data_IF_769685936936
#
_entry.id   IF_769685936936
#
_cell.length_a   1.000
_cell.length_b   1.000
_cell.length_c   1.000
_cell.angle_alpha   90.00
_cell.angle_beta   90.00
_cell.angle_gamma   90.00
#
_symmetry.space_group_name_H-M   'P 1'
#
loop_
_entity.id
_entity.type
_entity.pdbx_description
1 polymer ?
#
# COMPACT_ATOMS: atom_id res chain seq x y z
N UNK A 1 -35.51 -15.98 16.11
CA UNK A 1 -34.86 -16.46 15.46
C UNK A 1 -33.72 -16.31 14.39
N UNK A 2 -32.34 -16.60 14.80
CA UNK A 2 -31.14 -16.77 14.02
C UNK A 2 -31.38 -16.73 12.50
N UNK A 3 -31.55 -15.57 11.47
CA UNK A 3 -31.66 -15.98 10.34
C UNK A 3 -30.43 -16.75 9.53
N UNK A 4 -30.64 -18.34 9.35
CA UNK A 4 -30.05 -18.93 8.69
C UNK A 4 -29.23 -18.56 7.50
N UNK A 5 -28.19 -18.26 7.46
CA UNK A 5 -27.56 -17.44 6.15
C UNK A 5 -26.99 -19.05 5.19
N UNK A 6 -27.39 -18.56 3.89
CA UNK A 6 -28.09 -19.88 2.59
C UNK A 6 -25.84 -20.20 2.73
N UNK A 7 -25.47 -21.70 2.54
CA UNK A 7 -24.36 -22.17 2.76
C UNK A 7 -24.05 -21.34 1.35
N UNK A 8 -24.03 -21.55 0.31
CA UNK A 8 -23.64 -20.98 -0.94
C UNK A 8 -22.82 -19.42 -0.84
N UNK A 9 -24.21 -18.65 -0.05
CA UNK A 9 -23.52 -17.37 0.45
C UNK A 9 -22.45 -17.19 1.25
N UNK A 10 -22.08 -18.48 1.76
CA UNK A 10 -20.84 -18.28 3.30
C UNK A 10 -19.58 -18.77 2.03
N UNK A 11 -19.91 -20.03 1.41
CA UNK A 11 -18.65 -20.60 0.29
C UNK A 11 -18.14 -19.45 -0.32
N UNK A 12 -19.47 -18.50 -0.96
CA UNK A 12 -18.86 -17.29 -1.64
C UNK A 12 -18.36 -16.47 -1.11
N UNK A 13 -18.43 -16.14 -0.10
CA UNK A 13 -17.41 -14.72 1.12
C UNK A 13 -16.02 -16.02 1.26
N UNK A 14 -15.99 -16.77 1.83
CA UNK A 14 -14.83 -17.47 2.33
C UNK A 14 -13.92 -17.73 0.46
N UNK A 15 -14.14 -17.68 -0.60
CA UNK A 15 -13.76 -17.81 -2.02
C UNK A 15 -13.43 -16.47 -1.96
N UNK A 16 -14.24 -15.19 -2.15
CA UNK A 16 -13.99 -13.80 -2.00
C UNK A 16 -12.19 -13.79 -1.15
N UNK A 17 -13.11 -13.98 0.01
CA UNK A 17 -11.82 -13.70 0.93
C UNK A 17 -10.67 -14.20 0.24
N UNK A 18 -10.59 -15.38 0.56
CA UNK A 18 -9.16 -16.36 -0.55
C UNK A 18 -8.59 -15.29 -1.69
N UNK A 19 -9.55 -15.08 -2.39
CA UNK A 19 -8.86 -13.96 -3.78
C UNK A 19 -8.53 -12.85 -3.54
N UNK A 20 -9.35 -12.22 -2.13
CA UNK A 20 -8.26 -10.87 -1.37
C UNK A 20 -7.24 -11.14 -1.02
N UNK A 21 -6.97 -12.45 -0.21
CA UNK A 21 -6.13 -12.42 0.32
C UNK A 21 -4.65 -12.69 -0.33
N UNK A 22 -5.05 -13.59 -1.71
CA UNK A 22 -4.09 -14.29 -2.30
C UNK A 22 -3.53 -12.73 -2.76
N UNK A 23 -1.89 -13.33 -3.35
CA UNK A 23 -0.69 -13.03 -3.64
C UNK A 23 -0.66 -11.44 -3.01
N UNK A 24 -1.28 -11.16 -1.63
CA UNK A 24 -1.19 -9.84 -0.94
C UNK A 24 0.02 -10.62 -0.38
N UNK A 25 -0.06 -11.57 0.82
CA UNK A 25 1.20 -11.85 1.34
C UNK A 25 2.74 -11.39 0.59
N UNK A 26 2.81 -12.10 -1.11
CA UNK A 26 3.61 -11.98 -1.67
C UNK A 26 4.16 -10.46 -2.08
N UNK A 27 3.11 -9.91 -2.58
CA UNK A 27 3.26 -8.35 -2.51
C UNK A 27 3.70 -7.42 -1.63
N UNK A 28 3.13 -7.63 -0.02
CA UNK A 28 3.53 -6.95 1.01
C UNK A 28 5.24 -7.20 1.27
N UNK A 29 5.49 -8.42 1.12
CA UNK A 29 6.84 -9.09 1.30
C UNK A 29 7.63 -8.29 0.38
N UNK A 30 7.46 -8.10 -1.02
CA UNK A 30 8.29 -7.41 -1.84
C UNK A 30 8.61 -5.90 -1.43
N UNK A 31 7.49 -5.37 -1.52
CA UNK A 31 7.22 -3.75 -0.38
C UNK A 31 8.38 -4.09 0.90
N UNK A 32 8.57 -4.79 1.70
CA UNK A 32 9.16 -5.10 3.03
C UNK A 32 10.69 -4.99 2.66
N UNK A 33 10.89 -5.97 1.62
CA UNK A 33 12.32 -6.40 1.11
C UNK A 33 13.08 -4.72 0.54
N UNK A 34 12.21 -4.09 -0.38
CA UNK A 34 12.53 -2.80 -0.75
C UNK A 34 12.83 -2.07 0.33
N UNK A 35 12.14 -2.13 0.64
CA UNK A 35 12.42 -1.01 2.10
C UNK A 35 13.46 -1.36 2.89
N UNK A 36 13.90 -2.70 3.06
CA UNK A 36 15.26 -3.02 4.32
C UNK A 36 16.51 -2.68 3.22
N UNK A 37 15.91 -2.77 1.57
CA UNK A 37 17.50 -2.27 1.05
C UNK A 37 17.86 -1.18 1.25
N UNK A 38 16.67 0.13 1.15
CA UNK A 38 17.23 1.22 1.50
C UNK A 38 17.27 0.70 3.13
N UNK A 39 17.28 0.64 3.62
CA UNK A 39 17.83 0.73 4.94
C UNK A 39 19.49 -0.04 5.31
N UNK A 40 19.75 -0.72 3.92
CA UNK A 40 21.32 -1.20 3.72
C UNK A 40 21.99 -0.20 3.20
N UNK A 41 21.19 0.67 2.34
CA UNK A 41 21.85 1.77 1.18
C UNK A 41 22.15 3.02 2.39
N UNK A 42 20.99 3.45 3.73
CA UNK A 42 21.32 4.65 3.96
C UNK A 42 22.33 4.47 5.50
N UNK A 43 22.61 3.07 6.42
CA UNK A 43 23.67 2.57 6.50
C UNK A 43 24.77 3.03 5.92
N UNK A 44 24.93 2.42 4.70
CA UNK A 44 26.09 2.62 3.64
C UNK A 44 26.52 4.16 3.49
N UNK A 45 25.55 4.77 3.60
CA UNK A 45 26.05 6.38 3.73
C UNK A 45 26.23 6.67 4.89
N UNK A 46 25.91 6.66 5.93
CA UNK A 46 26.41 6.69 7.02
C UNK A 46 27.64 6.53 7.28
N UNK A 47 28.33 5.38 6.70
CA UNK A 47 29.39 5.28 6.66
C UNK A 47 30.25 5.75 6.11
N UNK A 48 29.79 6.00 4.98
CA UNK A 48 30.66 7.20 4.12
C UNK A 48 30.82 8.51 5.15
N UNK A 49 29.88 8.58 5.45
CA UNK A 49 29.87 10.12 6.24
C UNK A 49 30.86 9.90 7.14
N UNK A 50 31.02 9.04 7.63
CA UNK A 50 32.12 9.03 8.82
C UNK A 50 33.13 9.00 8.73
N UNK A 51 33.35 8.04 7.22
CA UNK A 51 35.03 8.01 7.31
C UNK A 51 35.28 9.33 6.09
N UNK A 52 34.27 10.17 5.71
CA UNK A 52 34.72 11.87 5.09
C UNK A 52 35.06 12.53 6.06
N UNK A 53 34.45 12.39 7.31
CA UNK A 53 34.23 13.59 9.01
C UNK A 53 35.38 13.57 9.50
N UNK A 54 36.09 11.75 9.43
CA UNK A 54 36.92 11.65 9.98
C UNK A 54 38.48 12.14 8.94
N UNK A 55 38.37 12.49 7.65
CA UNK A 55 39.21 13.01 7.10
C UNK A 55 39.57 14.52 7.09
N UNK A 56 37.96 15.14 7.18
CA UNK A 56 37.94 16.66 7.55
C UNK A 56 38.74 16.59 8.95
N UNK A 57 38.52 15.91 9.55
CA UNK A 57 39.36 16.50 11.30
C UNK A 57 40.79 16.42 11.09
N UNK A 58 41.50 15.98 10.38
CA UNK A 58 42.74 15.47 9.97
C UNK A 58 43.41 16.63 9.46
N UNK A 59 42.40 16.97 8.02
CA UNK A 59 42.95 18.03 7.32
C UNK A 59 42.92 19.31 7.66
N UNK A 60 44.48 19.88 7.27
CA UNK A 60 44.86 21.45 7.89
C UNK A 60 44.49 22.07 6.45
N UNK A 61 44.45 21.60 5.20
CA UNK A 61 44.21 22.91 3.91
C UNK A 61 42.85 23.50 4.33
N UNK A 62 41.92 24.51 4.07
CA UNK A 62 40.54 25.09 4.46
C UNK A 62 40.01 24.78 2.67
N UNK A 63 41.00 24.91 1.97
CA UNK A 63 40.85 24.47 0.08
C UNK A 63 39.96 22.65 0.43
N UNK A 64 41.25 21.78 0.82
CA UNK A 64 40.88 20.80 0.86
C UNK A 64 39.81 20.03 1.64
N UNK A 65 39.18 20.56 3.07
CA UNK A 65 38.60 21.08 4.16
C UNK A 65 37.18 21.11 3.36
N UNK A 66 37.05 22.59 2.48
CA UNK A 66 35.84 22.37 1.97
C UNK A 66 35.01 21.49 0.76
N UNK A 67 36.39 20.76 -0.06
CA UNK A 67 35.51 19.73 -1.17
C UNK A 67 35.00 18.92 -0.37
N UNK A 68 35.68 18.18 0.96
CA UNK A 68 35.03 17.31 1.55
C UNK A 68 34.41 17.28 2.30
N UNK A 69 33.72 18.53 2.53
CA UNK A 69 32.23 18.84 3.49
C UNK A 69 31.36 19.16 1.80
N UNK A 70 31.55 19.58 1.13
CA UNK A 70 30.59 19.26 -0.35
C UNK A 70 30.43 17.80 -0.49
N UNK A 71 31.31 16.59 -0.32
CA UNK A 71 30.96 15.41 -0.57
C UNK A 71 30.39 14.62 0.30
N UNK A 72 30.71 15.43 2.05
CA UNK A 72 29.37 15.22 3.36
C UNK A 72 28.11 15.72 2.37
N UNK A 73 27.89 16.56 2.15
CA UNK A 73 26.47 17.09 1.78
C UNK A 73 26.10 16.32 0.03
N UNK A 74 26.99 16.23 -0.63
CA UNK A 74 26.37 15.18 -1.32
C UNK A 74 25.82 13.52 -0.73
N UNK A 75 26.78 13.02 -0.06
CA UNK A 75 25.93 11.94 0.27
C UNK A 75 24.85 12.12 0.90
N UNK A 76 24.82 13.35 2.23
CA UNK A 76 23.20 13.89 2.78
C UNK A 76 22.23 13.57 1.77
N UNK A 77 22.48 14.57 0.22
CA UNK A 77 20.98 14.90 -0.60
C UNK A 77 21.04 13.54 -0.82
N UNK A 78 21.97 12.20 -1.25
CA UNK A 78 21.43 11.37 -1.67
C UNK A 78 20.63 10.20 -0.63
N UNK A 79 21.35 10.20 0.47
CA UNK A 79 20.85 9.72 1.45
C UNK A 79 19.06 10.23 1.86
N UNK A 80 18.67 11.62 1.82
CA UNK A 80 17.43 12.00 1.37
C UNK A 80 16.27 11.42 0.70
N UNK A 81 17.16 11.05 -0.72
CA UNK A 81 16.55 10.75 -1.58
C UNK A 81 16.12 9.32 -1.56
N UNK A 82 16.69 8.51 -0.99
CA UNK A 82 16.54 7.35 -0.09
C UNK A 82 15.63 7.12 0.69
N UNK A 83 15.36 8.14 1.60
CA UNK A 83 14.30 8.32 2.61
C UNK A 83 12.84 8.38 2.05
N UNK A 84 13.23 9.38 1.23
CA UNK A 84 12.08 9.99 0.45
C UNK A 84 11.58 8.47 -0.27
N UNK A 85 12.08 8.03 -0.91
CA UNK A 85 11.54 6.59 -1.84
C UNK A 85 12.02 5.30 -0.42
N UNK A 86 12.11 5.47 0.68
CA UNK A 86 11.26 4.57 1.87
C UNK A 86 10.18 4.82 2.16
N UNK A 87 10.04 6.09 2.34
CA UNK A 87 8.73 6.83 3.07
C UNK A 87 7.58 6.58 1.68
N UNK A 88 7.71 6.38 0.53
CA UNK A 88 6.99 6.20 -0.38
C UNK A 88 6.42 4.72 -0.35
N UNK A 89 7.14 3.76 -0.34
CA UNK A 89 7.27 2.20 0.39
C UNK A 89 6.53 1.86 1.39
N UNK A 90 6.68 2.52 2.15
CA UNK A 90 5.70 2.31 3.39
C UNK A 90 4.30 3.28 3.27
N UNK A 91 4.32 4.42 2.82
CA UNK A 91 2.58 4.69 1.95
C UNK A 91 1.85 3.76 0.95
N UNK A 92 2.86 3.33 0.12
CA UNK A 92 2.33 2.26 -0.50
C UNK A 92 1.78 0.91 0.14
N UNK A 93 2.65 0.43 1.24
CA UNK A 93 2.10 -0.74 1.83
C UNK A 93 0.77 -0.32 2.86
N UNK A 94 0.44 0.91 3.29
CA UNK A 94 -0.55 1.01 4.30
C UNK A 94 -1.59 1.35 2.92
N UNK A 95 -1.71 2.09 1.98
CA UNK A 95 -2.33 2.29 0.93
C UNK A 95 -2.98 0.80 0.18
N UNK A 96 -2.26 0.08 0.84
CA UNK A 96 -2.34 -1.47 -0.30
C UNK A 96 -3.14 -2.28 0.97
N UNK A 97 -3.17 -2.20 2.32
CA UNK A 97 -3.46 -2.87 3.41
C UNK A 97 -5.07 -2.24 3.73
N UNK A 98 -4.72 -0.87 3.74
CA UNK A 98 -6.49 -0.51 3.94
C UNK A 98 -7.56 -0.69 2.67
N UNK A 99 -6.86 -0.65 1.49
CA UNK A 99 -7.21 -1.06 0.56
C UNK A 99 -8.67 -2.18 0.23
N UNK A 100 -7.70 -3.75 0.79
CA UNK A 100 -7.90 -4.79 1.00
C UNK A 100 -8.93 -4.94 2.21
N UNK A 101 -8.55 -4.05 3.92
CA UNK A 101 -9.27 -4.45 4.66
C UNK A 101 -10.54 -3.59 4.25
N UNK A 102 -11.02 -2.29 3.59
CA UNK A 102 -11.86 -2.01 3.05
C UNK A 102 -12.98 -2.52 2.01
N UNK A 103 -12.35 -3.80 1.55
CA UNK A 103 -12.67 -4.80 0.62
C UNK A 103 -13.32 -5.84 1.56
N UNK A 104 -12.86 -6.21 2.06
CA UNK A 104 -13.24 -7.62 3.30
C UNK A 104 -13.88 -6.74 4.34
N UNK A 105 -14.09 -5.77 4.02
CA UNK A 105 -14.93 -5.14 5.38
C UNK A 105 -16.30 -4.89 4.50
N UNK A 106 -16.66 -4.45 3.24
CA UNK A 106 -17.62 -4.18 2.32
C UNK A 106 -18.07 -5.80 2.04
N UNK A 107 -17.57 -6.75 1.79
CA UNK A 107 -17.57 -8.00 1.90
C UNK A 107 -18.85 -8.92 2.75
N UNK A 108 -17.91 -8.37 4.27
CA UNK A 108 -18.85 -8.51 5.56
C UNK A 108 -20.06 -8.27 5.47
N UNK A 109 -19.98 -6.99 5.67
CA UNK A 109 -21.28 -6.15 5.72
C UNK A 109 -22.28 -6.01 4.54
N UNK A 110 -21.67 -6.56 3.14
CA UNK A 110 -23.18 -7.57 2.32
C UNK A 110 -23.43 -8.81 3.01
N UNK A 111 -22.97 -9.60 3.63
CA UNK A 111 -23.11 -10.95 4.29
C UNK A 111 -24.14 -10.52 5.53
N UNK A 112 -23.89 -9.39 5.94
CA UNK A 112 -24.95 -8.83 7.33
C UNK A 112 -26.47 -8.32 7.05
N UNK A 113 -25.62 -7.67 5.55
CA UNK A 113 -27.24 -7.10 4.93
C UNK A 113 -28.17 -8.10 3.80
N UNK A 114 -27.66 -9.29 4.27
CA UNK A 114 -28.10 -10.56 3.29
C UNK A 114 -29.66 -10.84 3.70
N UNK A 115 -31.10 -10.11 2.79
CA UNK A 115 -32.25 -10.35 3.01
C UNK A 115 -32.76 -11.18 2.16
N UNK A 116 -32.94 -12.66 2.11
CA UNK A 116 -33.40 -13.27 0.99
C UNK A 116 -34.10 -12.73 -0.21
N UNK A 117 -35.01 -11.56 -0.19
CA UNK A 117 -35.47 -10.61 -0.97
C UNK A 117 -34.93 -9.87 -1.70
N UNK A 118 -34.04 -9.59 -1.70
CA UNK A 118 -32.49 -8.90 -2.67
C UNK A 118 -31.71 -10.02 -3.01
N UNK A 119 -31.40 -9.94 -4.65
CA UNK A 119 -30.31 -10.19 -4.95
C UNK A 119 -28.82 -9.82 -4.59
N UNK A 120 -28.02 -10.70 -3.72
CA UNK A 120 -26.94 -10.25 -3.52
C UNK A 120 -26.09 -9.41 -4.82
N UNK A 121 -25.90 -7.94 -4.63
CA UNK A 121 -25.46 -7.09 -5.33
C UNK A 121 -23.93 -7.15 -5.15
N UNK A 122 -23.40 -8.37 -6.28
CA UNK A 122 -22.00 -8.35 -6.37
C UNK A 122 -21.14 -7.03 -6.03
N UNK A 123 -20.28 -7.01 -5.68
CA UNK A 123 -19.03 -5.88 -5.56
C UNK A 123 -18.32 -6.19 -7.24
N UNK A 124 -19.05 -5.90 -7.89
CA UNK A 124 -18.58 -6.16 -9.37
C UNK A 124 -17.17 -6.01 -9.28
N UNK A 125 -16.02 -6.49 -10.07
CA UNK A 125 -14.97 -6.48 -10.15
C UNK A 125 -15.43 -5.21 -11.26
N UNK A 126 -15.09 -4.10 -11.50
CA UNK A 126 -14.91 -3.28 -12.66
C UNK A 126 -16.25 -2.01 -12.67
N UNK A 127 -15.80 -0.44 -12.24
CA UNK A 127 -16.61 0.23 -11.89
C UNK A 127 -17.78 0.50 -13.54
N UNK A 128 -18.79 -0.37 -13.47
CA UNK A 128 -20.23 0.29 -14.11
C UNK A 128 -21.16 0.57 -13.06
N UNK A 129 -21.21 1.21 -12.62
CA UNK A 129 -22.62 2.16 -12.52
C UNK A 129 -23.73 1.60 -13.49
N UNK A 130 -24.73 0.69 -12.25
CA UNK A 130 -25.81 0.29 -12.57
C UNK A 130 -26.98 1.60 -12.65
N UNK A 131 -26.76 2.66 -13.31
CA UNK A 131 -27.08 4.21 -13.10
C UNK A 131 -28.50 3.48 -14.23
N UNK A 132 -29.82 4.24 -13.21
CA UNK A 132 -30.96 4.44 -13.56
C UNK A 132 -32.15 3.75 -13.93
N UNK A 133 -33.15 2.97 -13.57
CA UNK A 133 -34.38 2.78 -13.43
C UNK A 133 -34.67 4.79 -12.91
N UNK A 134 -34.94 5.17 -14.07
CA UNK A 134 -35.67 6.59 -14.20
C UNK A 134 -37.06 6.07 -13.64
N UNK A 135 -37.75 6.88 -13.54
CA UNK A 135 -39.15 6.42 -12.75
C UNK A 135 -40.15 6.67 -13.92
N UNK A 136 -41.22 5.93 -14.32
CA UNK A 136 -42.95 6.29 -15.14
C UNK A 136 -42.16 6.05 -16.43
N UNK A 137 -42.87 5.58 -17.41
CA UNK A 137 -43.27 5.75 -18.75
C UNK A 137 -44.69 4.94 -18.59
N UNK A 138 -46.16 5.33 -19.03
CA UNK A 138 -47.14 4.59 -19.56
C UNK A 138 -47.37 4.19 -20.42
N UNK A 139 -47.97 3.04 -20.67
CA UNK A 139 -48.49 2.00 -22.10
C UNK A 139 -49.09 3.50 -23.03
N UNK A 140 -49.03 3.53 -24.18
CA UNK A 140 -50.28 3.93 -25.05
C UNK A 140 -50.20 2.73 -25.96
N UNK A 141 -51.57 2.72 -26.57
CA UNK A 141 -51.69 2.95 -28.00
C UNK A 141 -51.94 4.36 -28.38
#
# INVERSE_FOLDING_TARGET
MPKTVDKEVVESYVNEFNDVAEGMPIELSRIISEGLGCDCDINTKIKEIEDIWSQVSEEASDGRKQILVNRIENCLKQMQEIYEHKLELSQRLVTKIRAKETQLNESYNGLLLYDRTQPFTYGTRSGRLFNGQSPHQTPNP
#
